data_IF_303524863853
#
_entry.id   IF_303524863853
#
_cell.length_a   1.000
_cell.length_b   1.000
_cell.length_c   1.000
_cell.angle_alpha   90.00
_cell.angle_beta   90.00
_cell.angle_gamma   90.00
#
_symmetry.space_group_name_H-M   'P 1'
#
loop_
_entity.id
_entity.type
_entity.pdbx_description
1 polymer ?
#
# COMPACT_ATOMS: atom_id res chain seq x y z
N UNK A 1 -20.96 39.31 -20.07
CA UNK A 1 -20.93 38.39 -20.24
C UNK A 1 -19.92 37.24 -19.61
N UNK A 2 -20.53 36.40 -18.32
CA UNK A 2 -19.80 35.78 -17.82
C UNK A 2 -19.79 34.60 -18.25
N UNK A 3 -19.11 33.60 -18.62
CA UNK A 3 -19.22 32.20 -18.39
C UNK A 3 -18.29 31.86 -17.33
N UNK A 4 -19.82 31.11 -16.47
CA UNK A 4 -19.49 30.09 -15.54
C UNK A 4 -19.71 28.61 -16.16
N UNK A 5 -18.11 28.31 -16.93
CA UNK A 5 -17.24 27.04 -17.13
C UNK A 5 -17.53 26.15 -15.91
N UNK A 6 -19.18 25.42 -15.37
CA UNK A 6 -19.37 24.28 -14.56
C UNK A 6 -18.29 23.54 -15.13
N UNK A 7 -17.49 22.83 -14.80
CA UNK A 7 -16.87 21.47 -14.89
C UNK A 7 -17.39 20.49 -13.98
N UNK A 8 -18.67 19.82 -14.64
CA UNK A 8 -19.05 18.99 -13.90
C UNK A 8 -18.10 17.84 -13.05
N UNK A 9 -17.69 17.78 -12.19
CA UNK A 9 -16.99 17.12 -11.61
C UNK A 9 -17.64 15.41 -11.95
N UNK A 10 -16.63 14.74 -12.50
CA UNK A 10 -17.73 13.56 -12.48
C UNK A 10 -17.33 12.82 -11.54
N UNK A 11 -18.15 12.84 -10.38
CA UNK A 11 -17.62 11.49 -9.77
C UNK A 11 -18.02 10.76 -10.01
N UNK A 12 -16.57 9.45 -10.09
CA UNK A 12 -16.49 8.46 -10.52
C UNK A 12 -17.58 7.62 -9.87
N UNK A 13 -18.47 6.84 -10.24
CA UNK A 13 -19.67 5.95 -10.33
C UNK A 13 -18.94 4.92 -9.25
N UNK A 14 -19.50 4.14 -8.38
CA UNK A 14 -19.05 3.14 -7.57
C UNK A 14 -18.78 2.05 -8.25
N UNK A 15 -18.96 1.92 -9.03
CA UNK A 15 -18.09 0.72 -10.25
C UNK A 15 -16.79 1.28 -10.96
N UNK A 16 -16.19 2.76 -10.85
CA UNK A 16 -15.02 2.72 -11.12
C UNK A 16 -13.97 3.39 -10.36
N UNK A 17 -14.00 2.69 -8.56
CA UNK A 17 -12.73 2.87 -7.83
C UNK A 17 -12.89 1.54 -7.28
N UNK A 18 -11.90 0.85 -6.68
CA UNK A 18 -11.51 0.18 -6.05
C UNK A 18 -11.85 0.13 -4.78
N UNK A 19 -12.23 -0.71 -4.02
CA UNK A 19 -12.84 -0.52 -2.45
C UNK A 19 -11.49 -0.29 -1.32
N UNK A 20 -12.17 0.12 -0.61
CA UNK A 20 -10.89 0.30 0.85
C UNK A 20 -9.80 -0.27 1.11
N UNK A 21 -10.65 -1.68 1.43
CA UNK A 21 -10.10 -2.65 1.89
C UNK A 21 -9.41 -3.36 0.62
N UNK A 22 -9.38 -3.37 -0.59
CA UNK A 22 -8.61 -3.60 -1.42
C UNK A 22 -7.40 -2.22 -1.49
N UNK A 23 -7.84 -1.46 -1.94
CA UNK A 23 -6.80 -0.49 -1.78
C UNK A 23 -5.81 -0.38 -1.06
N UNK A 24 -6.68 -0.82 0.40
CA UNK A 24 -5.46 -0.80 1.73
C UNK A 24 -4.78 -2.17 1.60
N UNK A 25 -5.33 -3.24 0.74
CA UNK A 25 -4.30 -4.81 0.91
C UNK A 25 -3.27 -4.32 -0.54
N UNK A 26 -3.46 -3.69 -1.27
CA UNK A 26 -2.24 -2.98 -2.53
C UNK A 26 -1.31 -2.13 -1.35
N UNK A 27 -1.71 -1.51 -1.08
CA UNK A 27 -0.32 -0.05 0.03
C UNK A 27 -0.11 -1.27 0.62
N UNK A 28 -0.75 -2.37 1.42
CA UNK A 28 0.36 -3.17 2.30
C UNK A 28 1.41 -4.07 1.37
N UNK A 29 0.81 -4.65 0.52
CA UNK A 29 2.03 -5.20 -0.05
C UNK A 29 3.18 -4.45 -0.57
N UNK A 30 2.82 -2.62 -1.51
CA UNK A 30 3.57 -1.67 -1.70
C UNK A 30 4.73 -1.92 -0.40
N UNK A 31 4.43 -1.27 0.79
CA UNK A 31 5.20 -0.91 1.60
C UNK A 31 5.82 -2.04 2.09
N UNK A 32 5.60 -3.48 2.33
CA UNK A 32 6.64 -4.21 2.93
C UNK A 32 7.40 -4.88 1.87
N UNK A 33 7.00 -4.66 0.42
CA UNK A 33 8.44 -4.50 -0.53
C UNK A 33 9.04 -3.45 -0.72
N UNK A 34 9.23 -2.31 -0.62
CA UNK A 34 9.74 -1.04 -0.18
C UNK A 34 10.79 -1.06 1.37
N UNK A 35 9.95 -1.35 2.38
CA UNK A 35 10.49 -1.17 3.47
C UNK A 35 11.41 -2.74 3.10
N UNK A 36 11.96 -3.83 2.78
CA UNK A 36 12.58 -4.92 2.71
C UNK A 36 13.35 -4.69 1.68
N UNK A 37 13.21 -3.76 0.55
CA UNK A 37 14.47 -3.29 -0.44
C UNK A 37 15.18 -2.08 0.58
N UNK A 38 14.38 -0.94 0.89
CA UNK A 38 14.86 -0.24 1.65
C UNK A 38 15.76 -0.40 2.99
N UNK A 39 15.50 -1.53 3.76
CA UNK A 39 16.35 -2.50 4.97
C UNK A 39 17.75 -2.91 4.29
N UNK A 40 17.22 -3.74 2.95
CA UNK A 40 18.43 -4.29 2.33
C UNK A 40 19.20 -3.01 2.11
N UNK A 41 19.02 -2.31 1.41
CA UNK A 41 19.66 -1.21 0.41
C UNK A 41 20.76 -0.35 1.94
N UNK A 42 19.99 -0.30 3.30
CA UNK A 42 20.92 0.18 4.00
C UNK A 42 21.55 -0.52 4.41
N UNK A 43 21.87 -2.02 4.65
CA UNK A 43 22.59 -2.93 5.31
C UNK A 43 23.68 -3.45 4.53
N UNK A 44 23.54 -3.51 3.13
CA UNK A 44 24.35 -4.22 1.91
C UNK A 44 25.17 -2.96 0.50
N UNK A 45 26.21 -3.18 0.45
CA UNK A 45 26.63 -1.95 -0.83
C UNK A 45 26.21 -2.51 -2.14
N UNK A 46 25.19 -3.50 -2.46
CA UNK A 46 24.56 -4.07 -3.57
C UNK A 46 23.12 -3.76 -2.96
N UNK A 47 22.69 -2.53 -4.27
CA UNK A 47 21.76 -1.56 -4.35
C UNK A 47 20.88 -2.26 -5.12
N UNK A 48 19.40 -2.81 -4.32
CA UNK A 48 18.07 -3.18 -4.98
C UNK A 48 17.40 -1.99 -5.71
N UNK A 49 16.26 -1.59 -6.76
CA UNK A 49 15.78 -1.07 -7.02
C UNK A 49 14.90 -1.45 -8.07
N UNK A 50 13.49 -1.13 -7.77
CA UNK A 50 12.54 -1.89 -8.51
C UNK A 50 11.67 -0.53 -9.31
N UNK A 51 11.79 -1.31 -10.69
CA UNK A 51 11.27 -0.57 -12.09
C UNK A 51 9.67 -0.26 -11.63
N UNK A 52 8.98 0.88 -12.54
CA UNK A 52 7.84 0.94 -12.46
C UNK A 52 6.85 -0.44 -12.85
N UNK A 53 7.70 -0.84 -13.81
CA UNK A 53 6.92 -2.41 -14.38
C UNK A 53 6.82 -3.49 -13.30
N UNK A 54 7.43 -3.62 -12.54
CA UNK A 54 7.52 -4.60 -11.07
C UNK A 54 5.79 -4.75 -10.21
N UNK A 55 6.11 -3.01 -10.35
CA UNK A 55 4.88 -3.02 -9.53
C UNK A 55 3.43 -3.65 -10.63
N UNK A 56 3.46 -3.05 -11.90
CA UNK A 56 2.25 -3.47 -12.82
C UNK A 56 2.50 -4.68 -12.90
N UNK A 57 3.23 -5.56 -13.17
CA UNK A 57 3.23 -7.02 -13.20
C UNK A 57 3.15 -8.23 -12.44
N UNK A 58 3.82 -7.36 -10.93
CA UNK A 58 3.76 -7.99 -9.47
C UNK A 58 2.30 -7.78 -8.52
N UNK A 59 2.14 -6.57 -8.37
CA UNK A 59 1.56 -5.98 -7.49
C UNK A 59 0.41 -5.70 -7.83
N UNK A 60 -0.44 -5.52 -8.79
CA UNK A 60 -1.05 -4.82 -9.37
C UNK A 60 -1.51 -6.28 -10.24
N UNK A 61 -0.86 -7.16 -10.83
CA UNK A 61 -1.72 -8.26 -11.32
C UNK A 61 -1.83 -9.46 -10.26
N UNK A 62 -1.54 -9.47 -8.89
CA UNK A 62 -1.76 -10.29 -7.59
C UNK A 62 -3.17 -9.89 -7.04
N UNK A 63 -3.25 -8.37 -7.30
CA UNK A 63 -4.60 -7.95 -7.13
C UNK A 63 -5.62 -7.84 -8.30
N UNK A 64 -5.29 -7.98 -9.56
CA UNK A 64 -5.99 -7.87 -10.11
C UNK A 64 -6.94 -6.84 -10.35
N UNK A 65 -5.58 -5.99 -10.21
CA UNK A 65 -6.28 -4.51 -10.99
C UNK A 65 -4.75 -4.00 -11.65
N UNK A 66 -5.58 -2.47 -12.80
CA UNK A 66 -4.47 -2.08 -13.16
C UNK A 66 -3.85 -0.71 -13.09
N UNK A 67 -2.95 -0.54 -13.39
CA UNK A 67 -2.22 1.00 -12.67
C UNK A 67 -3.55 2.01 -12.68
N UNK A 68 -3.91 2.51 -13.81
CA UNK A 68 -4.66 3.03 -14.22
C UNK A 68 -6.31 3.01 -12.96
N UNK A 69 -6.37 2.05 -13.24
CA UNK A 69 -7.40 2.33 -11.85
C UNK A 69 -7.33 2.24 -10.11
N UNK A 70 -6.06 2.09 -10.23
CA UNK A 70 -5.43 2.01 -8.95
C UNK A 70 -5.26 3.43 -8.24
N UNK A 71 -4.50 4.23 -9.79
CA UNK A 71 -4.54 5.56 -9.42
C UNK A 71 -5.59 6.51 -9.52
N UNK A 72 -6.33 6.14 -10.27
CA UNK A 72 -7.98 6.65 -10.21
C UNK A 72 -8.65 6.30 -8.66
N UNK A 73 -8.52 5.41 -8.07
CA UNK A 73 -8.75 5.29 -7.24
C UNK A 73 -8.24 5.84 -5.72
N UNK A 74 -7.09 5.97 -5.91
CA UNK A 74 -5.97 7.26 -4.74
C UNK A 74 -6.40 8.22 -5.05
N UNK A 75 -6.78 8.90 -5.99
CA UNK A 75 -7.22 10.35 -6.31
C UNK A 75 -8.55 10.36 -5.86
N UNK A 76 -9.29 9.28 -6.00
CA UNK A 76 -11.01 9.57 -5.31
C UNK A 76 -11.19 9.59 -3.95
N UNK A 77 -10.30 8.71 -3.53
CA UNK A 77 -10.32 8.95 -1.81
C UNK A 77 -9.55 9.90 -1.69
N UNK A 78 -8.71 10.83 -2.10
CA UNK A 78 -8.04 11.84 -1.43
C UNK A 78 -9.22 13.12 -2.10
N UNK A 79 -9.43 13.15 -2.57
CA UNK A 79 -10.33 14.53 -2.92
C UNK A 79 -11.86 14.26 -2.50
N UNK A 80 -12.22 13.36 -2.20
CA UNK A 80 -13.86 12.77 -2.06
C UNK A 80 -13.90 12.16 -0.39
N UNK A 81 -12.55 12.62 -0.10
CA UNK A 81 -12.96 11.53 1.36
C UNK A 81 -12.42 10.17 1.59
N UNK A 82 -12.01 9.48 2.47
CA UNK A 82 -11.44 7.73 2.67
C UNK A 82 -10.32 7.71 2.89
N UNK A 83 -9.17 8.47 2.46
CA UNK A 83 -7.67 7.79 2.62
C UNK A 83 -7.22 7.89 3.99
N UNK A 84 -8.34 8.34 4.47
CA UNK A 84 -7.88 8.46 6.59
C UNK A 84 -7.97 7.36 6.45
N UNK A 85 -9.55 7.04 5.88
CA UNK A 85 -9.42 4.84 6.42
C UNK A 85 -8.69 3.85 5.84
N UNK A 86 -8.32 4.46 4.54
CA UNK A 86 -7.46 3.57 3.68
C UNK A 86 -6.20 3.09 4.88
N UNK A 87 -5.37 4.18 4.99
CA UNK A 87 -4.60 4.43 5.60
C UNK A 87 -4.86 3.71 7.28
N UNK A 88 -5.04 4.05 7.76
CA UNK A 88 -5.72 3.31 8.94
C UNK A 88 -5.79 2.00 8.89
N UNK A 89 -6.13 1.33 8.31
CA UNK A 89 -6.17 -0.42 8.16
C UNK A 89 -4.52 -0.37 7.28
N UNK A 90 -3.95 0.39 6.54
CA UNK A 90 -2.43 -0.05 6.58
C UNK A 90 -1.88 0.19 7.52
N UNK A 91 -2.03 1.11 8.35
CA UNK A 91 -1.27 1.43 9.47
C UNK A 91 -1.75 0.29 10.37
N UNK A 92 -2.61 0.02 10.69
CA UNK A 92 -3.21 -1.20 11.67
C UNK A 92 -2.44 -2.75 11.34
N UNK A 93 -2.47 -2.81 10.10
CA UNK A 93 -2.30 -4.01 9.57
C UNK A 93 -0.57 -3.98 9.92
N UNK A 94 0.32 -3.34 9.33
CA UNK A 94 1.56 -3.24 9.59
C UNK A 94 2.38 -2.97 10.72
N UNK A 95 1.56 -2.79 11.54
CA UNK A 95 1.47 -2.78 13.26
C UNK A 95 0.96 -3.96 13.98
N UNK A 96 0.15 -4.95 13.45
CA UNK A 96 -0.35 -6.12 13.78
C UNK A 96 1.19 -6.98 13.38
N UNK A 97 1.91 -7.11 11.97
CA UNK A 97 2.84 -7.83 11.28
C UNK A 97 3.97 -7.40 12.28
N UNK A 98 4.15 -6.20 12.99
CA UNK A 98 5.37 -5.53 13.44
C UNK A 98 5.36 -6.59 14.88
N UNK A 99 3.82 -6.56 15.43
CA UNK A 99 3.82 -7.18 16.44
C UNK A 99 4.19 -8.50 16.54
N UNK A 100 3.73 -9.05 15.64
CA UNK A 100 4.15 -10.74 15.44
C UNK A 100 5.31 -10.86 15.48
N UNK A 101 6.07 -10.32 14.75
CA UNK A 101 7.78 -10.39 14.02
C UNK A 101 8.15 -10.50 15.66
N UNK A 102 7.50 -9.13 16.50
CA UNK A 102 8.65 -8.86 17.93
C UNK A 102 8.20 -10.31 19.09
N UNK A 103 6.84 -10.71 18.91
CA UNK A 103 6.67 -11.85 19.45
C UNK A 103 7.28 -13.02 18.82
N UNK A 104 7.55 -13.56 17.72
CA UNK A 104 8.76 -14.41 17.35
C UNK A 104 9.97 -14.26 17.54
N UNK A 105 10.87 -12.70 17.76
CA UNK A 105 11.63 -13.06 18.24
C UNK A 105 12.20 -12.67 19.46
N UNK A 106 11.32 -12.58 20.50
CA UNK A 106 11.01 -13.09 21.50
C UNK A 106 11.16 -14.48 22.28
N UNK A 107 10.47 -15.45 21.39
CA UNK A 107 10.33 -16.79 21.50
C UNK A 107 11.74 -17.22 21.19
N UNK A 108 12.40 -17.09 20.31
CA UNK A 108 13.56 -17.40 19.51
C UNK A 108 14.68 -16.73 20.77
N UNK A 109 14.38 -15.76 21.39
CA UNK A 109 15.65 -15.05 22.48
C UNK A 109 15.24 -16.57 23.60
N UNK A 110 14.30 -16.32 24.13
CA UNK A 110 13.93 -16.80 25.30
C UNK A 110 14.48 -18.87 25.12
N UNK A 111 14.47 -19.25 23.93
CA UNK A 111 14.60 -20.26 23.60
C UNK A 111 16.62 -21.12 23.47
N UNK A 112 16.89 -20.03 23.37
CA UNK A 112 18.25 -20.11 23.26
C UNK A 112 19.08 -19.56 24.33
N UNK A 113 18.68 -18.93 25.58
CA UNK A 113 19.07 -19.12 26.63
C UNK A 113 18.30 -20.23 27.41
N UNK A 114 18.00 -20.66 27.27
CA UNK A 114 17.58 -22.30 28.13
C UNK A 114 18.50 -23.36 27.10
N UNK A 115 19.23 -23.10 26.58
CA UNK A 115 20.44 -24.08 26.03
C UNK A 115 21.79 -23.73 26.35
#
# INVERSE_FOLDING_TARGET
MFLIGCSQQKTPTFNEVISKEKLSSILIDMHIIDGTIHSHNNETREKISLEKEYYDSVIFQKHGVSDSLFRESVQYYTIYGGIKDVFSMVLDSLNTVNAQLESVRQKKINANQQK
#
